data_IF_007491599753
#
_entry.id   IF_007491599753
#
_cell.length_a   1.000
_cell.length_b   1.000
_cell.length_c   1.000
_cell.angle_alpha   90.00
_cell.angle_beta   90.00
_cell.angle_gamma   90.00
#
_symmetry.space_group_name_H-M   'P 1'
#
loop_
_entity.id
_entity.type
_entity.pdbx_description
1 polymer ?
#
# COMPACT_ATOMS: atom_id res chain seq x y z
N UNK A 1 -9.16 14.36 2.30
CA UNK A 1 -8.11 15.28 1.30
C UNK A 1 -8.99 16.27 0.98
N UNK A 2 -8.66 17.60 1.50
CA UNK A 2 -9.20 18.78 0.81
C UNK A 2 -8.86 19.48 -0.36
N UNK A 3 -7.49 19.37 -0.62
CA UNK A 3 -6.71 19.71 -1.49
C UNK A 3 -7.10 19.07 -2.75
N UNK A 4 -7.79 18.25 -2.94
CA UNK A 4 -8.78 17.35 -4.65
C UNK A 4 -9.83 18.65 -4.46
N UNK A 5 -10.74 18.94 -3.12
CA UNK A 5 -12.00 19.49 -3.54
C UNK A 5 -11.82 21.31 -4.17
N UNK A 6 -10.51 21.67 -3.61
CA UNK A 6 -9.80 22.80 -4.13
C UNK A 6 -9.91 23.18 -5.80
N UNK A 7 -9.32 22.05 -6.58
CA UNK A 7 -9.15 22.11 -7.65
C UNK A 7 -11.02 21.71 -8.56
N UNK A 8 -11.79 21.21 -7.89
CA UNK A 8 -13.41 20.74 -8.47
C UNK A 8 -14.17 21.94 -8.93
N UNK A 9 -14.58 21.97 -9.94
CA UNK A 9 -15.04 22.71 -10.39
C UNK A 9 -16.39 23.09 -10.46
N UNK A 10 -17.50 22.78 -9.41
CA UNK A 10 -18.32 22.60 -8.25
C UNK A 10 -18.01 23.55 -7.20
N UNK A 11 -16.64 24.06 -7.22
CA UNK A 11 -16.26 25.04 -5.70
C UNK A 11 -16.64 24.93 -4.67
N UNK A 12 -16.47 23.56 -4.20
CA UNK A 12 -17.05 23.15 -2.70
C UNK A 12 -16.57 23.62 -1.34
N UNK A 13 -15.20 23.93 -1.59
CA UNK A 13 -14.77 25.13 -0.50
C UNK A 13 -15.05 26.47 -0.10
N UNK A 14 -15.60 26.56 -1.39
CA UNK A 14 -16.67 28.28 -0.57
C UNK A 14 -17.32 28.17 0.55
N UNK A 15 -18.43 27.25 0.31
CA UNK A 15 -19.24 27.04 1.69
C UNK A 15 -18.26 26.73 3.13
N UNK A 16 -16.87 26.42 2.93
CA UNK A 16 -16.26 26.58 3.98
C UNK A 16 -15.49 28.10 4.25
N UNK A 17 -15.81 28.99 3.54
CA UNK A 17 -15.56 30.43 4.50
C UNK A 17 -16.35 30.67 5.30
N UNK A 18 -17.94 30.38 4.99
CA UNK A 18 -18.59 30.83 5.99
C UNK A 18 -18.74 30.18 7.22
N UNK A 19 -18.30 28.76 7.00
CA UNK A 19 -17.82 27.54 8.07
C UNK A 19 -16.78 27.91 9.16
N UNK A 20 -16.01 28.48 8.38
CA UNK A 20 -14.27 28.78 9.38
C UNK A 20 -14.57 30.65 9.63
N UNK A 21 -15.69 31.53 9.50
CA UNK A 21 -15.71 32.55 9.85
C UNK A 21 -16.33 32.42 11.47
N UNK A 22 -17.25 31.81 11.55
CA UNK A 22 -18.04 31.54 12.79
C UNK A 22 -17.93 30.14 13.02
N UNK A 23 -17.24 29.34 13.99
CA UNK A 23 -16.60 27.58 13.52
C UNK A 23 -17.84 27.50 15.02
N UNK A 24 -19.17 26.79 14.60
CA UNK A 24 -20.04 26.05 15.34
C UNK A 24 -19.30 24.68 15.68
N UNK A 25 -18.44 24.27 15.04
CA UNK A 25 -17.82 22.79 15.34
C UNK A 25 -16.18 23.11 15.43
N UNK A 26 -15.49 22.14 15.97
CA UNK A 26 -14.07 22.10 15.10
C UNK A 26 -14.11 21.38 14.41
N UNK A 27 -13.01 21.58 13.13
CA UNK A 27 -12.76 21.60 12.01
C UNK A 27 -11.32 21.02 11.85
N UNK A 28 -10.80 19.62 11.58
CA UNK A 28 -9.37 19.27 11.26
C UNK A 28 -9.44 18.64 10.09
N UNK A 29 -8.70 19.50 8.68
CA UNK A 29 -9.00 19.01 7.48
C UNK A 29 -6.80 18.73 6.67
N UNK A 30 -7.31 17.32 6.52
CA UNK A 30 -6.00 16.86 5.99
C UNK A 30 -5.38 17.15 4.01
N UNK A 31 -4.47 17.08 3.73
CA UNK A 31 -4.51 17.56 3.03
C UNK A 31 -3.10 17.06 1.84
N UNK A 32 -2.85 16.42 1.38
CA UNK A 32 -1.86 16.62 0.65
C UNK A 32 -1.08 17.12 -0.60
N UNK A 33 -1.54 18.44 -0.63
CA UNK A 33 -1.64 19.55 -1.09
C UNK A 33 -2.16 20.84 -0.72
N UNK A 34 -1.27 21.88 -0.58
CA UNK A 34 -2.08 23.16 -0.47
C UNK A 34 -3.23 23.38 -0.99
N UNK A 35 -3.52 24.26 0.20
CA UNK A 35 -5.15 25.51 -0.52
C UNK A 35 -4.54 26.44 -0.46
N UNK A 36 -5.19 27.35 -1.44
CA UNK A 36 -5.54 28.94 -1.83
C UNK A 36 -5.48 29.41 -0.53
N UNK A 37 -4.07 30.72 -0.26
CA UNK A 37 -3.92 31.59 0.52
C UNK A 37 -5.57 31.64 1.42
N UNK A 38 -6.51 32.15 0.79
CA UNK A 38 -7.81 32.72 1.16
C UNK A 38 -8.59 31.76 2.34
N UNK A 39 -8.65 30.62 2.03
CA UNK A 39 -9.01 29.49 2.92
C UNK A 39 -7.68 29.04 3.94
N UNK A 40 -6.64 29.30 3.98
CA UNK A 40 -5.30 28.69 4.58
C UNK A 40 -5.55 29.84 5.96
N UNK A 41 -5.80 31.46 5.23
CA UNK A 41 -5.45 32.54 6.65
C UNK A 41 -6.74 32.52 7.17
N UNK A 42 -7.64 31.71 6.94
CA UNK A 42 -9.08 31.05 8.25
C UNK A 42 -8.39 29.60 9.03
N UNK A 43 -7.26 29.39 9.06
CA UNK A 43 -6.90 28.07 9.84
C UNK A 43 -5.39 27.99 10.09
N UNK A 44 -5.11 27.22 10.92
CA UNK A 44 -3.91 26.77 11.56
C UNK A 44 -3.53 26.18 10.23
N UNK A 45 -2.69 26.57 9.97
CA UNK A 45 -1.74 25.30 9.07
C UNK A 45 -0.25 24.95 9.67
N UNK A 46 0.08 23.51 9.43
CA UNK A 46 0.71 22.88 10.04
C UNK A 46 1.47 22.20 8.43
N UNK A 47 2.53 22.58 8.11
CA UNK A 47 3.35 21.57 7.25
C UNK A 47 4.39 21.12 7.36
N UNK A 48 3.83 19.50 6.60
CA UNK A 48 5.18 18.86 6.91
C UNK A 48 6.17 18.64 6.10
N UNK A 49 7.01 19.15 6.24
CA UNK A 49 8.42 19.12 5.45
C UNK A 49 8.63 17.94 4.80
N UNK A 50 8.72 17.83 3.02
CA UNK A 50 9.40 16.62 2.67
C UNK A 50 10.66 16.34 2.79
N UNK A 51 11.37 16.39 4.04
CA UNK A 51 12.59 15.83 3.90
C UNK A 51 12.91 14.27 4.01
N UNK A 52 12.30 13.72 3.07
CA UNK A 52 12.58 12.12 2.81
C UNK A 52 13.79 11.60 3.54
N UNK A 53 15.07 12.18 3.53
CA UNK A 53 15.89 11.40 4.11
C UNK A 53 16.45 11.52 5.21
N UNK A 54 16.29 12.74 5.81
CA UNK A 54 16.64 12.67 7.18
C UNK A 54 15.21 11.95 8.25
N UNK A 55 13.99 11.88 7.45
CA UNK A 55 12.67 11.82 8.18
C UNK A 55 12.48 10.05 7.81
N UNK A 56 13.41 9.43 6.98
CA UNK A 56 13.44 8.42 7.02
C UNK A 56 14.40 7.56 7.87
N UNK A 57 15.26 8.27 7.84
CA UNK A 57 16.77 7.91 8.96
C UNK A 57 15.89 7.73 10.22
N UNK A 58 15.63 9.25 10.74
CA UNK A 58 14.49 9.48 12.30
C UNK A 58 13.87 8.40 12.46
N UNK A 59 13.16 7.79 11.15
CA UNK A 59 11.86 7.10 11.52
C UNK A 59 12.26 5.70 11.93
N UNK A 60 13.32 5.20 11.46
CA UNK A 60 14.17 4.09 10.75
C UNK A 60 14.90 3.60 12.25
N UNK A 61 15.62 4.36 12.76
CA UNK A 61 15.87 4.65 14.46
C UNK A 61 14.77 4.39 15.28
N UNK A 62 13.84 5.05 15.36
CA UNK A 62 12.96 5.52 16.21
C UNK A 62 12.07 4.08 16.25
N UNK A 63 11.53 3.40 15.13
CA UNK A 63 10.93 2.06 14.98
C UNK A 63 11.82 0.42 15.89
N UNK A 64 13.22 1.14 15.80
CA UNK A 64 14.32 0.35 16.71
C UNK A 64 14.08 0.60 17.81
N UNK A 65 14.55 1.70 18.02
CA UNK A 65 14.73 2.13 19.70
C UNK A 65 12.97 1.42 20.64
N UNK A 66 11.49 1.51 19.79
CA UNK A 66 10.64 0.86 20.41
C UNK A 66 11.07 -0.66 20.37
N UNK A 67 11.42 -1.46 19.30
CA UNK A 67 11.53 -2.70 19.09
C UNK A 67 11.44 -3.45 20.39
N UNK A 68 10.54 -4.43 20.98
CA UNK A 68 10.71 -4.78 22.26
C UNK A 68 11.80 -6.46 21.61
N UNK A 69 12.26 -6.65 20.57
CA UNK A 69 12.78 -7.85 19.69
C UNK A 69 14.12 -7.35 19.84
N UNK A 70 14.69 -8.76 20.39
CA UNK A 70 16.07 -8.44 20.46
C UNK A 70 17.04 -8.84 19.23
N UNK A 71 17.03 -7.27 18.60
CA UNK A 71 17.29 -7.50 17.39
C UNK A 71 18.69 -7.53 16.56
N UNK A 72 19.44 -8.18 15.49
CA UNK A 72 20.73 -7.90 15.45
C UNK A 72 21.05 -7.08 14.42
N UNK A 73 19.59 -6.10 13.51
CA UNK A 73 19.40 -5.21 12.49
C UNK A 73 19.95 -3.71 12.98
N UNK A 74 21.08 -3.13 12.93
CA UNK A 74 21.93 -1.96 12.99
C UNK A 74 21.63 -0.56 12.18
N UNK A 75 21.96 0.11 12.77
CA UNK A 75 22.48 1.54 12.42
C UNK A 75 22.78 1.35 11.05
N UNK A 76 23.99 0.53 10.49
CA UNK A 76 24.77 0.67 9.38
C UNK A 76 23.73 0.10 8.26
N UNK A 77 23.06 -0.63 8.80
CA UNK A 77 22.15 -1.73 7.69
C UNK A 77 20.64 -0.79 7.34
N UNK A 78 20.19 0.09 8.30
CA UNK A 78 19.28 1.28 8.10
C UNK A 78 19.64 1.90 7.38
N UNK A 79 21.34 2.54 7.19
CA UNK A 79 22.09 3.56 6.32
C UNK A 79 22.20 2.92 4.70
N UNK A 80 22.27 1.67 4.94
CA UNK A 80 22.40 1.27 3.14
C UNK A 80 20.82 1.13 3.01
N UNK A 81 19.46 0.66 3.86
CA UNK A 81 18.67 0.68 2.74
C UNK A 81 17.91 2.17 2.70
N UNK A 82 18.30 3.04 3.67
CA UNK A 82 17.96 4.37 3.39
C UNK A 82 18.30 4.48 2.10
N UNK A 83 19.77 4.77 1.67
CA UNK A 83 20.80 4.53 0.38
C UNK A 83 20.11 4.00 -0.82
N UNK A 84 19.40 2.66 -1.02
CA UNK A 84 18.99 2.13 -1.62
C UNK A 84 17.76 2.58 -1.98
N UNK A 85 16.66 3.07 -0.99
CA UNK A 85 15.49 3.54 -0.97
C UNK A 85 15.81 4.98 -1.96
N UNK A 86 16.65 5.79 -1.23
CA UNK A 86 17.11 7.31 -1.81
C UNK A 86 17.94 7.25 -3.70
N UNK A 87 18.79 5.85 -3.97
CA UNK A 87 18.80 6.05 -4.73
C UNK A 87 18.03 5.25 -6.00
N UNK A 88 17.39 4.74 -5.84
CA UNK A 88 15.45 3.66 -6.53
C UNK A 88 15.10 5.15 -7.61
N UNK A 89 14.83 5.71 -5.67
CA UNK A 89 13.72 6.85 -5.98
C UNK A 89 14.19 7.52 -7.25
N UNK A 90 15.34 8.28 -7.21
CA UNK A 90 16.23 9.07 -7.91
C UNK A 90 16.32 8.33 -9.41
N UNK A 91 16.91 7.49 -9.32
CA UNK A 91 17.51 6.65 -10.72
C UNK A 91 15.51 6.45 -11.84
N UNK A 92 15.16 6.23 -10.94
CA UNK A 92 13.68 5.55 -11.73
C UNK A 92 12.91 7.27 -11.89
N UNK A 93 13.03 8.33 -11.43
CA UNK A 93 12.54 9.67 -11.74
C UNK A 93 13.53 10.42 -12.81
N UNK A 94 14.85 9.70 -13.63
CA UNK A 94 15.02 10.55 -14.38
C UNK A 94 15.43 9.97 -15.47
N UNK A 95 14.66 9.02 -15.83
CA UNK A 95 14.32 8.21 -17.26
C UNK A 95 12.97 7.96 -17.37
N UNK A 96 12.50 8.52 -18.45
CA UNK A 96 11.04 7.77 -19.05
C UNK A 96 10.61 7.16 -19.48
N UNK A 97 11.55 5.76 -19.39
CA UNK A 97 11.83 4.79 -19.70
C UNK A 97 10.65 3.10 -19.56
N UNK A 98 9.90 3.78 -18.03
CA UNK A 98 8.62 2.89 -17.91
C UNK A 98 7.94 3.77 -17.85
N UNK A 99 7.32 3.71 -18.98
CA UNK A 99 6.13 4.37 -19.56
C UNK A 99 4.94 4.02 -19.07
N UNK A 100 4.84 2.99 -17.97
CA UNK A 100 3.63 2.59 -16.71
C UNK A 100 3.72 3.33 -15.82
N UNK A 101 4.80 4.00 -15.53
CA UNK A 101 5.30 4.83 -14.11
C UNK A 101 5.29 6.22 -14.09
N UNK A 102 4.14 6.96 -14.55
CA UNK A 102 4.73 8.19 -14.82
C UNK A 102 5.19 9.29 -13.07
N UNK A 103 4.40 8.61 -12.06
CA UNK A 103 4.35 9.35 -10.75
C UNK A 103 4.56 8.34 -9.94
N UNK A 104 5.60 8.54 -8.54
CA UNK A 104 6.01 8.33 -7.18
C UNK A 104 5.45 7.08 -7.27
N UNK A 105 5.87 6.09 -8.04
CA UNK A 105 6.36 4.55 -7.69
C UNK A 105 6.82 3.89 -6.05
N UNK A 106 7.61 4.58 -5.62
CA UNK A 106 8.07 4.21 -4.19
C UNK A 106 8.01 5.29 -3.46
N UNK A 107 6.86 5.17 -2.51
CA UNK A 107 6.40 6.00 -1.11
C UNK A 107 6.99 6.00 -0.36
N UNK A 108 6.45 6.61 1.04
CA UNK A 108 7.10 6.72 2.34
C UNK A 108 7.07 4.92 3.06
N UNK A 109 6.05 4.81 2.36
CA UNK A 109 5.18 3.56 3.16
C UNK A 109 6.17 2.33 2.75
N UNK A 110 6.27 2.37 1.61
CA UNK A 110 7.31 1.14 0.92
C UNK A 110 8.90 1.00 1.91
N UNK A 111 9.43 2.28 2.39
CA UNK A 111 10.39 2.25 2.86
C UNK A 111 10.05 2.03 4.93
N UNK A 112 8.70 2.49 5.32
CA UNK A 112 8.01 1.71 5.94
C UNK A 112 8.25 0.57 6.10
N UNK A 113 7.54 -0.30 5.65
CA UNK A 113 7.40 -1.87 5.11
C UNK A 113 9.31 -2.65 5.13
N UNK A 114 9.79 -1.96 4.41
CA UNK A 114 10.85 -2.31 4.49
C UNK A 114 11.84 -2.40 6.02
N UNK A 115 11.68 -1.22 6.44
CA UNK A 115 12.07 -1.51 7.73
C UNK A 115 11.67 -2.41 8.79
N UNK A 116 9.80 -2.36 9.09
CA UNK A 116 9.69 -3.04 9.40
C UNK A 116 9.85 -4.76 9.60
N UNK A 117 10.06 -4.91 8.51
CA UNK A 117 10.59 -5.94 7.42
C UNK A 117 12.21 -7.03 7.96
N UNK A 118 13.07 -5.79 8.24
CA UNK A 118 14.20 -5.80 8.66
C UNK A 118 14.94 -5.83 10.18
N UNK A 119 14.00 -5.22 10.60
CA UNK A 119 13.77 -5.26 12.48
C UNK A 119 13.54 -6.61 12.98
N UNK A 120 12.66 -7.82 12.18
CA UNK A 120 12.53 -9.33 12.57
C UNK A 120 13.86 -9.84 11.66
N UNK A 121 13.86 -9.69 10.39
CA UNK A 121 14.95 -10.30 9.43
C UNK A 121 16.26 -9.27 9.24
N UNK A 122 16.82 -9.40 10.09
CA UNK A 122 18.08 -8.80 9.99
C UNK A 122 18.81 -9.33 9.33
N UNK A 123 19.56 -8.25 7.93
CA UNK A 123 20.25 -9.14 6.91
C UNK A 123 21.32 -9.83 6.96
N UNK A 124 21.08 -10.91 6.59
CA UNK A 124 22.17 -11.75 6.24
C UNK A 124 22.60 -11.26 4.87
N UNK A 125 24.12 -11.32 4.76
CA UNK A 125 24.32 -10.87 2.91
C UNK A 125 24.03 -11.42 1.83
N UNK A 126 22.81 -12.54 2.19
CA UNK A 126 22.60 -13.20 0.79
C UNK A 126 20.62 -13.31 1.33
N UNK A 127 20.33 -12.64 1.70
CA UNK A 127 18.67 -12.68 1.65
C UNK A 127 18.25 -11.00 1.15
N UNK A 128 17.77 -10.86 -0.08
CA UNK A 128 17.14 -9.72 -0.51
C UNK A 128 15.34 -9.62 -0.62
N UNK A 129 15.06 -10.65 -0.37
CA UNK A 129 13.43 -10.69 0.38
C UNK A 129 12.97 -9.10 0.54
N UNK A 130 13.08 -8.71 1.91
CA UNK A 130 12.47 -7.46 2.03
C UNK A 130 12.87 -6.18 1.70
N UNK A 131 13.93 -6.12 0.61
CA UNK A 131 14.35 -5.34 -0.19
C UNK A 131 13.05 -5.79 -1.38
N UNK A 132 12.83 -6.44 -2.11
CA UNK A 132 12.55 -7.00 -3.38
C UNK A 132 10.62 -7.06 -2.98
N UNK A 133 10.16 -7.40 -2.17
CA UNK A 133 9.03 -7.33 -1.41
C UNK A 133 8.02 -6.11 -1.33
N UNK A 134 9.20 -4.97 -0.81
CA UNK A 134 8.78 -3.83 -0.46
C UNK A 134 9.37 -2.69 -1.61
N UNK A 135 10.42 -2.86 -2.39
CA UNK A 135 10.53 -1.70 -3.38
C UNK A 135 9.70 -2.23 -4.87
N UNK A 136 9.04 -3.63 -5.30
CA UNK A 136 8.30 -2.91 -6.54
C UNK A 136 8.75 -4.78 -7.44
N UNK A 137 10.32 -5.65 -6.51
CA UNK A 137 10.21 -6.97 -6.95
C UNK A 137 10.01 -7.31 -8.53
N UNK A 138 10.89 -6.65 -9.28
CA UNK A 138 10.41 -6.73 -10.48
C UNK A 138 11.33 -7.89 -11.50
N UNK A 139 11.32 -8.63 -12.72
CA UNK A 139 12.51 -8.93 -13.50
C UNK A 139 12.85 -7.72 -14.69
N UNK A 140 12.66 -6.55 -14.51
CA UNK A 140 12.50 -5.59 -15.51
C UNK A 140 14.63 -5.29 -15.34
N UNK A 141 14.80 -5.60 -16.30
CA UNK A 141 16.36 -5.50 -16.58
C UNK A 141 17.09 -4.24 -16.06
N UNK A 142 16.49 -3.00 -16.12
CA UNK A 142 16.69 -1.49 -15.87
C UNK A 142 17.01 -1.66 -13.98
N UNK A 143 15.44 -1.81 -13.45
CA UNK A 143 15.70 -1.92 -12.21
C UNK A 143 16.45 -3.24 -11.49
N UNK A 144 16.60 -4.40 -12.21
CA UNK A 144 17.50 -5.32 -11.01
C UNK A 144 18.61 -4.78 -11.33
N UNK A 145 19.28 -4.19 -12.89
CA UNK A 145 20.79 -3.63 -12.85
C UNK A 145 20.78 -2.11 -11.73
N UNK A 146 20.31 -1.44 -11.60
CA UNK A 146 20.34 -0.31 -10.73
C UNK A 146 20.09 -0.89 -9.44
N UNK A 147 19.16 -1.71 -9.00
CA UNK A 147 19.02 -2.63 -7.57
C UNK A 147 21.03 -3.31 -7.35
N UNK A 148 21.16 -4.21 -8.38
CA UNK A 148 22.88 -4.70 -8.43
C UNK A 148 23.80 -3.31 -8.35
N UNK A 149 23.61 -2.44 -8.88
CA UNK A 149 24.92 -1.21 -8.48
C UNK A 149 24.76 -0.59 -7.37
N UNK A 150 23.34 -0.35 -6.81
CA UNK A 150 23.38 0.18 -5.49
C UNK A 150 24.01 -0.87 -4.57
N UNK A 151 23.78 -2.28 -4.52
CA UNK A 151 23.89 -3.20 -3.68
C UNK A 151 25.28 -3.98 -3.72
N UNK A 152 26.24 -4.28 -4.79
CA UNK A 152 27.21 -4.67 -5.38
C UNK A 152 28.19 -4.09 -3.72
N UNK A 153 28.40 -3.54 -3.47
CA UNK A 153 29.87 -3.09 -2.46
C UNK A 153 29.29 -3.64 -1.28
N UNK A 154 28.15 -4.38 -0.91
CA UNK A 154 27.72 -5.05 0.27
C UNK A 154 26.83 -6.30 -0.10
N UNK A 155 26.75 -7.09 -0.94
CA UNK A 155 26.14 -8.40 -1.19
C UNK A 155 26.74 -9.20 -2.55
N UNK A 156 27.44 -10.38 -2.03
CA UNK A 156 28.22 -10.71 -3.32
C UNK A 156 27.76 -11.38 -4.40
N UNK A 157 26.27 -11.79 -4.54
CA UNK A 157 25.79 -12.73 -5.33
C UNK A 157 24.62 -12.24 -6.43
N UNK A 158 24.64 -11.92 -7.63
CA UNK A 158 23.46 -11.25 -8.32
C UNK A 158 22.57 -12.92 -8.50
N UNK A 159 23.05 -13.81 -8.69
CA UNK A 159 22.45 -14.75 -8.31
C UNK A 159 20.75 -14.51 -7.59
N UNK A 160 20.88 -14.35 -6.36
CA UNK A 160 19.62 -13.99 -5.58
C UNK A 160 18.66 -13.01 -6.27
N UNK A 161 19.03 -12.03 -6.75
CA UNK A 161 18.39 -11.34 -7.82
C UNK A 161 17.24 -12.53 -8.40
N UNK A 162 17.73 -13.12 -9.55
CA UNK A 162 16.71 -14.21 -10.32
C UNK A 162 16.10 -15.20 -9.83
N UNK A 163 16.08 -14.84 -8.58
CA UNK A 163 15.02 -15.89 -7.40
C UNK A 163 13.95 -15.23 -7.47
N UNK A 164 13.50 -13.96 -7.58
CA UNK A 164 12.63 -12.63 -7.19
C UNK A 164 12.08 -12.25 -8.00
N UNK A 165 11.11 -12.97 -8.95
CA UNK A 165 9.86 -12.01 -10.01
C UNK A 165 9.05 -11.79 -9.08
N UNK A 166 8.08 -11.25 -9.62
CA UNK A 166 6.76 -10.49 -9.05
C UNK A 166 5.70 -11.60 -8.53
N UNK A 167 5.87 -12.54 -9.07
CA UNK A 167 4.82 -13.43 -8.49
C UNK A 167 5.91 -14.41 -7.17
N UNK A 168 6.67 -14.26 -6.86
CA UNK A 168 7.45 -14.68 -5.63
C UNK A 168 7.34 -13.75 -4.73
N UNK A 169 7.54 -12.59 -4.90
CA UNK A 169 6.73 -11.24 -3.79
C UNK A 169 5.46 -11.34 -3.73
N UNK A 170 4.46 -11.88 -5.01
CA UNK A 170 3.21 -12.55 -4.38
C UNK A 170 3.33 -13.53 -4.49
N UNK A 171 4.29 -14.06 -3.46
CA UNK A 171 4.96 -15.40 -2.48
C UNK A 171 5.08 -14.99 -0.78
N UNK A 172 5.47 -14.01 -0.80
CA UNK A 172 5.85 -13.60 0.63
C UNK A 172 5.00 -12.80 0.97
N UNK A 173 4.50 -11.91 0.49
CA UNK A 173 3.30 -11.02 1.30
C UNK A 173 2.60 -11.30 2.01
N UNK A 174 0.88 -12.05 1.33
CA UNK A 174 -0.15 -12.80 2.34
C UNK A 174 0.65 -14.09 3.43
N UNK A 175 1.68 -14.64 2.98
CA UNK A 175 2.87 -15.16 3.95
C UNK A 175 3.29 -14.46 5.13
N UNK A 176 3.08 -13.09 5.30
CA UNK A 176 3.64 -12.39 6.43
C UNK A 176 2.27 -11.68 6.78
N UNK A 177 2.04 -11.67 8.09
CA UNK A 177 0.57 -11.35 8.31
C UNK A 177 0.75 -9.75 8.51
N UNK A 178 1.93 -9.30 8.53
CA UNK A 178 2.51 -7.60 8.66
C UNK A 178 2.66 -7.08 7.47
N UNK A 179 2.59 -7.72 6.01
CA UNK A 179 2.96 -7.01 5.13
C UNK A 179 1.67 -6.11 4.78
N UNK A 180 1.91 -4.89 4.14
CA UNK A 180 0.73 -4.27 3.66
C UNK A 180 0.14 -4.87 2.14
N UNK A 181 -1.27 -4.95 2.01
CA UNK A 181 -2.37 -4.83 0.63
C UNK A 181 -1.27 -5.33 -0.57
N UNK A 182 -1.74 -6.25 -1.39
CA UNK A 182 -0.71 -6.40 -2.46
C UNK A 182 -1.44 -5.24 -3.54
N UNK A 183 -1.00 -4.70 -4.44
CA UNK A 183 -1.73 -4.08 -5.59
C UNK A 183 -0.52 -4.86 -6.85
N UNK A 184 -1.02 -5.77 -7.27
CA UNK A 184 -0.63 -6.50 -8.44
C UNK A 184 -1.23 -6.22 -9.92
N UNK A 185 0.08 -5.26 -10.24
CA UNK A 185 -0.44 -4.20 -11.85
C UNK A 185 0.07 -5.70 -12.07
N UNK A 186 -1.26 -5.61 -13.58
CA UNK A 186 -0.73 -6.70 -14.59
C UNK A 186 -0.54 -5.57 -16.60
N UNK A 187 -0.50 -6.66 -17.64
CA UNK A 187 -0.16 -5.92 -18.16
C UNK A 187 -1.64 -6.07 -18.86
N UNK A 188 -2.01 -7.36 -18.57
CA UNK A 188 -3.12 -7.77 -19.20
C UNK A 188 -4.56 -7.96 -18.61
N UNK A 189 -5.84 -7.72 -18.88
CA UNK A 189 -6.71 -7.90 -17.84
C UNK A 189 -6.98 -9.04 -16.95
N UNK A 190 -6.48 -10.39 -18.01
CA UNK A 190 -6.69 -11.55 -17.63
C UNK A 190 -5.39 -12.04 -16.85
N UNK A 191 -4.74 -11.62 -16.46
CA UNK A 191 -3.54 -12.15 -15.78
C UNK A 191 -3.72 -12.38 -14.25
N UNK A 192 -4.49 -11.80 -13.87
CA UNK A 192 -4.90 -12.34 -12.37
C UNK A 192 -5.39 -13.69 -12.74
N UNK A 193 -5.80 -14.88 -13.11
CA UNK A 193 -5.65 -16.23 -13.83
C UNK A 193 -4.50 -16.83 -13.43
N UNK A 194 -3.27 -16.11 -13.49
CA UNK A 194 -1.74 -16.48 -13.39
C UNK A 194 -1.69 -16.83 -11.49
N UNK A 195 -2.72 -16.37 -10.59
CA UNK A 195 -2.64 -16.04 -9.50
C UNK A 195 -3.70 -17.09 -8.63
N UNK A 196 -4.65 -18.11 -9.71
CA UNK A 196 -5.17 -19.43 -10.19
C UNK A 196 -4.27 -20.77 -10.32
N UNK A 197 -4.38 -20.37 -11.83
CA UNK A 197 -3.12 -21.56 -12.24
C UNK A 197 -1.81 -21.89 -11.57
N UNK A 198 -1.74 -21.19 -10.44
CA UNK A 198 -0.40 -21.23 -9.64
C UNK A 198 -0.66 -21.86 -8.21
N UNK A 199 -2.32 -21.49 -8.29
CA UNK A 199 -2.77 -21.99 -6.56
C UNK A 199 -2.11 -21.14 -5.15
N UNK A 200 -2.20 -19.75 -5.67
CA UNK A 200 -1.94 -18.75 -4.67
C UNK A 200 -2.95 -18.54 -3.67
N UNK A 201 -4.27 -18.44 -4.65
CA UNK A 201 -5.48 -17.77 -4.28
C UNK A 201 -6.32 -19.01 -4.39
N UNK A 202 -6.59 -20.01 -3.81
CA UNK A 202 -7.74 -21.58 -3.82
C UNK A 202 -8.83 -20.83 -3.90
N UNK A 203 -9.75 -20.99 -4.85
CA UNK A 203 -10.93 -20.64 -5.11
C UNK A 203 -11.99 -21.09 -3.53
N UNK A 204 -11.50 -21.81 -2.81
CA UNK A 204 -11.77 -22.68 -2.00
C UNK A 204 -11.84 -21.24 -0.80
N UNK A 205 -10.92 -20.54 -0.56
CA UNK A 205 -10.52 -19.40 0.30
C UNK A 205 -10.32 -17.85 -0.03
N UNK A 206 -10.37 -17.90 -0.99
CA UNK A 206 -10.61 -16.31 -2.13
C UNK A 206 -11.87 -15.93 -2.98
N UNK A 207 -12.50 -15.54 -2.75
CA UNK A 207 -13.76 -14.14 -3.13
C UNK A 207 -13.00 -13.13 -4.13
N UNK A 208 -13.47 -13.62 -5.38
CA UNK A 208 -13.08 -12.85 -6.43
C UNK A 208 -14.20 -11.59 -6.60
N UNK A 209 -14.07 -10.01 -6.37
CA UNK A 209 -15.02 -9.25 -6.41
C UNK A 209 -14.65 -8.17 -7.63
N UNK A 210 -15.76 -8.38 -8.73
CA UNK A 210 -15.07 -7.38 -10.23
C UNK A 210 -16.53 -7.18 -10.30
N UNK A 211 -16.53 -5.56 -10.56
CA UNK A 211 -17.04 -4.83 -11.49
C UNK A 211 -18.21 -5.30 -12.64
N UNK A 212 -19.67 -5.75 -12.02
CA UNK A 212 -20.37 -6.25 -13.39
C UNK A 212 -20.67 -5.10 -14.09
N UNK A 213 -20.61 -5.58 -15.70
CA UNK A 213 -21.12 -4.27 -16.46
C UNK A 213 -22.37 -4.75 -17.35
N UNK A 214 -23.10 -6.20 -16.68
CA UNK A 214 -24.72 -6.79 -17.40
C UNK A 214 -25.32 -5.71 -16.74
N UNK A 215 -26.38 -5.25 -17.62
CA UNK A 215 -27.81 -4.67 -17.16
C UNK A 215 -28.37 -4.83 -16.08
N UNK A 216 -28.30 -6.35 -16.24
CA UNK A 216 -29.36 -6.53 -14.78
C UNK A 216 -28.79 -5.99 -13.42
N UNK A 217 -27.05 -6.44 -13.58
CA UNK A 217 -26.30 -6.13 -12.37
C UNK A 217 -26.31 -5.00 -12.13
N UNK A 218 -26.39 -4.02 -13.02
CA UNK A 218 -26.41 -2.72 -12.61
C UNK A 218 -27.62 -2.20 -12.18
N UNK A 219 -28.49 -2.88 -12.16
CA UNK A 219 -29.73 -2.57 -11.18
C UNK A 219 -30.11 -3.09 -10.15
N UNK A 220 -28.93 -3.72 -9.61
CA UNK A 220 -29.17 -5.11 -8.57
C UNK A 220 -28.22 -5.47 -7.59
N UNK A 221 -26.77 -5.18 -8.21
CA UNK A 221 -25.14 -5.20 -7.36
C UNK A 221 -25.23 -4.10 -6.85
N UNK A 222 -25.23 -3.19 -6.10
CA UNK A 222 -24.77 -2.18 -5.73
C UNK A 222 -23.55 -1.95 -4.67
N UNK A 223 -22.78 -0.67 -4.80
CA UNK A 223 -21.55 -0.81 -4.23
C UNK A 223 -21.61 -0.90 -2.32
N UNK A 224 -22.72 -1.10 -2.05
CA UNK A 224 -23.32 -1.50 -0.73
C UNK A 224 -23.03 -3.06 -0.27
N UNK A 225 -23.30 -3.76 -1.48
CA UNK A 225 -23.25 -5.05 -1.85
C UNK A 225 -21.98 -5.81 -2.02
N UNK A 226 -20.99 -5.14 -2.63
CA UNK A 226 -19.40 -5.28 -2.84
C UNK A 226 -18.94 -5.21 -1.37
N UNK A 227 -18.95 -3.74 -0.83
CA UNK A 227 -18.84 -3.76 0.63
C UNK A 227 -19.02 -4.96 1.47
N UNK A 228 -20.51 -4.96 1.70
CA UNK A 228 -20.72 -5.98 2.67
C UNK A 228 -20.12 -7.40 2.30
N UNK A 229 -19.91 -7.82 1.05
CA UNK A 229 -19.18 -9.10 0.72
C UNK A 229 -17.68 -8.87 1.32
N UNK A 230 -16.79 -7.62 0.86
CA UNK A 230 -15.62 -7.20 1.54
C UNK A 230 -15.41 -7.60 3.22
N UNK A 231 -16.73 -7.12 3.92
CA UNK A 231 -16.46 -7.29 4.93
C UNK A 231 -16.78 -8.71 5.91
N UNK A 232 -17.68 -8.91 5.34
CA UNK A 232 -18.18 -10.82 5.54
C UNK A 232 -16.56 -11.43 5.35
N UNK A 233 -15.53 -11.47 3.82
CA UNK A 233 -14.77 -11.92 3.96
C UNK A 233 -13.81 -11.37 4.82
N UNK A 234 -13.58 -10.41 5.40
CA UNK A 234 -12.77 -9.91 6.72
C UNK A 234 -13.08 -10.61 7.82
N UNK A 235 -14.27 -10.91 8.48
CA UNK A 235 -14.70 -11.36 9.05
C UNK A 235 -14.29 -13.04 8.73
N UNK A 236 -14.86 -13.51 8.13
CA UNK A 236 -14.35 -14.96 7.93
C UNK A 236 -12.77 -15.37 7.62
N UNK A 237 -11.94 -14.44 7.55
CA UNK A 237 -10.76 -14.40 7.21
C UNK A 237 -10.20 -14.90 5.98
N UNK A 238 -11.20 -14.51 4.87
CA UNK A 238 -11.18 -15.06 3.46
C UNK A 238 -9.80 -13.97 2.81
N UNK A 239 -9.21 -14.32 1.70
CA UNK A 239 -8.81 -13.50 0.63
C UNK A 239 -9.58 -12.94 -0.17
N UNK A 240 -9.39 -11.96 -0.16
CA UNK A 240 -10.25 -10.76 -1.54
C UNK A 240 -9.37 -10.29 -2.24
N UNK A 241 -9.89 -10.37 -3.75
CA UNK A 241 -9.60 -9.95 -4.98
C UNK A 241 -10.48 -8.57 -5.41
N UNK A 242 -10.07 -7.61 -4.98
CA UNK A 242 -10.76 -6.54 -5.68
C UNK A 242 -10.47 -6.36 -7.10
N UNK A 243 -11.05 -6.34 -8.19
CA UNK A 243 -11.22 -5.75 -9.25
C UNK A 243 -11.71 -4.97 -10.11
N UNK A 244 -11.13 -3.81 -10.27
CA UNK A 244 -12.06 -2.37 -11.21
C UNK A 244 -13.18 -1.96 -10.35
N UNK A 245 -13.02 -2.13 -8.80
CA UNK A 245 -13.82 -1.64 -7.92
C UNK A 245 -13.89 -0.08 -7.26
N UNK A 246 -13.38 0.70 -8.14
CA UNK A 246 -13.72 2.28 -7.95
C UNK A 246 -14.59 2.59 -6.73
N UNK A 247 -15.91 2.10 -7.08
CA UNK A 247 -17.11 2.51 -6.35
C UNK A 247 -16.87 2.33 -4.59
N UNK A 248 -16.23 0.81 -4.46
CA UNK A 248 -15.87 1.39 -2.77
C UNK A 248 -14.45 1.55 -1.83
N UNK A 249 -13.57 2.27 -3.26
CA UNK A 249 -12.33 2.45 -2.53
C UNK A 249 -12.48 3.35 -1.64
N UNK A 250 -12.94 4.73 -1.57
CA UNK A 250 -12.77 5.66 -0.45
C UNK A 250 -13.22 5.12 0.71
N UNK A 251 -14.68 4.09 0.96
CA UNK A 251 -15.31 3.28 2.00
C UNK A 251 -13.90 2.31 2.46
N UNK A 252 -12.79 1.74 2.02
CA UNK A 252 -11.62 1.06 1.96
C UNK A 252 -10.21 1.68 2.38
N UNK A 253 -10.33 3.44 2.69
CA UNK A 253 -9.06 4.03 3.11
C UNK A 253 -8.66 3.80 4.11
N UNK A 254 -9.22 3.51 4.94
CA UNK A 254 -8.91 3.33 6.39
C UNK A 254 -8.27 2.20 6.64
N UNK A 255 -9.15 1.04 6.04
CA UNK A 255 -8.43 -0.29 5.78
C UNK A 255 -7.38 -0.69 5.60
N UNK A 256 -7.18 -0.01 4.07
CA UNK A 256 -5.84 -0.59 3.20
C UNK A 256 -4.62 0.41 3.65
N UNK A 257 -4.67 1.58 4.60
CA UNK A 257 -3.96 2.19 5.31
C UNK A 257 -3.60 1.40 6.29
N UNK A 258 -4.05 0.36 7.18
CA UNK A 258 -3.56 -0.24 8.06
C UNK A 258 -3.82 0.16 9.51
N UNK A 259 -4.91 1.23 9.60
CA UNK A 259 -4.87 2.24 10.96
C UNK A 259 -6.48 1.11 11.81
N UNK A 260 -5.05 -0.08 12.04
CA UNK A 260 -6.12 -0.68 13.23
C UNK A 260 -6.13 -0.27 14.66
N UNK A 261 -7.38 0.13 15.16
CA UNK A 261 -7.41 0.02 16.93
C UNK A 261 -7.06 -1.24 17.26
N UNK A 262 -7.03 -1.55 18.75
CA UNK A 262 -6.62 -2.55 19.23
C UNK A 262 -7.32 -2.60 20.51
N UNK A 263 -8.13 -3.45 21.41
CA UNK A 263 -8.69 -3.23 22.38
C UNK A 263 -8.18 -4.54 22.92
N UNK A 264 -8.55 -4.81 24.33
CA UNK A 264 -8.30 -6.42 24.98
C UNK A 264 -8.29 -7.56 24.10
N UNK A 265 -9.91 -7.82 23.66
CA UNK A 265 -10.36 -8.71 22.94
C UNK A 265 -10.13 -8.81 21.41
N UNK A 266 -9.33 -7.85 21.15
CA UNK A 266 -9.49 -7.43 19.55
C UNK A 266 -8.85 -6.25 18.70
N UNK A 267 -8.85 -6.61 17.37
CA UNK A 267 -8.43 -5.60 16.64
C UNK A 267 -9.57 -4.70 15.46
N UNK A 268 -9.61 -3.41 15.59
CA UNK A 268 -10.92 -2.98 14.65
C UNK A 268 -10.84 -1.94 13.39
N UNK A 269 -11.60 -2.05 12.21
CA UNK A 269 -11.22 -0.80 11.23
C UNK A 269 -12.77 0.42 11.29
N UNK A 270 -12.46 1.66 10.89
CA UNK A 270 -13.31 2.20 10.04
C UNK A 270 -13.52 2.49 8.79
N UNK A 271 -14.67 2.27 8.18
CA UNK A 271 -15.44 1.95 6.51
C UNK A 271 -16.59 3.03 6.79
N UNK A 272 -16.42 3.43 6.15
CA UNK A 272 -17.31 4.87 5.89
C UNK A 272 -18.13 4.71 4.53
N UNK A 273 -19.40 4.54 4.18
CA UNK A 273 -20.52 4.46 3.38
C UNK A 273 -20.99 5.70 2.96
N UNK A 274 -20.98 6.66 1.91
CA UNK A 274 -21.67 7.75 1.52
C UNK A 274 -23.20 7.72 0.88
N UNK A 275 -23.62 6.83 1.67
CA UNK A 275 -25.09 7.48 1.73
C UNK A 275 -26.44 7.58 2.60
N UNK A 276 -27.30 8.02 2.95
CA UNK A 276 -27.57 8.89 4.04
C UNK A 276 -27.10 8.32 5.42
N UNK A 277 -27.74 9.97 6.17
CA UNK A 277 -26.94 10.03 7.52
C UNK A 277 -27.94 9.63 8.80
N UNK A 278 -26.92 9.42 9.41
CA UNK A 278 -27.12 8.27 10.24
C UNK A 278 -27.37 6.87 10.78
N UNK A 279 -25.93 6.02 10.59
CA UNK A 279 -25.75 4.92 11.21
C UNK A 279 -24.30 4.74 11.62
N UNK A 280 -24.39 4.83 13.12
CA UNK A 280 -22.90 4.79 13.49
C UNK A 280 -23.31 3.05 14.08
N UNK A 281 -21.93 2.70 13.76
CA UNK A 281 -21.20 0.51 13.50
C UNK A 281 -20.09 0.66 14.40
N UNK A 282 -20.36 -0.08 15.14
CA UNK A 282 -19.15 -0.26 16.06
C UNK A 282 -19.05 -1.91 16.27
N UNK A 283 -17.90 -2.54 16.28
CA UNK A 283 -18.16 -4.24 15.65
C UNK A 283 -16.75 -5.23 16.26
N UNK A 284 -17.04 -6.19 16.29
CA UNK A 284 -16.08 -7.25 17.40
C UNK A 284 -15.71 -8.09 15.86
N UNK A 285 -13.93 -8.37 16.12
CA UNK A 285 -12.82 -8.33 16.35
C UNK A 285 -12.24 -9.12 17.71
N UNK A 286 -11.35 -10.21 16.92
CA UNK A 286 -9.86 -10.62 18.15
C UNK A 286 -9.31 -11.02 17.01
N UNK A 287 -7.67 -11.78 17.10
CA UNK A 287 -6.90 -11.76 16.92
C UNK A 287 -5.87 -13.01 16.08
N UNK A 288 -5.99 -12.95 14.76
CA UNK A 288 -4.71 -13.07 13.51
C UNK A 288 -4.35 -14.61 13.92
N UNK A 289 -4.09 -15.24 12.58
CA UNK A 289 -3.07 -15.98 12.19
C UNK A 289 -2.84 -16.77 10.70
N UNK A 290 -1.64 -16.27 9.86
CA UNK A 290 -0.93 -16.56 8.91
C UNK A 290 -2.20 -16.84 7.73
N UNK A 291 -2.05 -16.17 6.44
CA UNK A 291 -2.70 -16.62 5.41
C UNK A 291 -1.94 -16.36 3.88
N UNK A 292 -1.50 -17.36 3.12
CA UNK A 292 -0.52 -17.97 2.31
C UNK A 292 -0.53 -17.22 1.16
N UNK A 293 0.53 -17.15 0.24
CA UNK A 293 0.43 -17.05 -1.03
C UNK A 293 1.00 -18.12 -2.11
N UNK A 294 1.25 -17.81 -3.70
CA UNK A 294 2.61 -17.53 -4.44
C UNK A 294 2.74 -18.33 -5.64
N UNK A 295 2.76 -16.96 -6.70
CA UNK A 295 2.97 -16.96 -8.23
C UNK A 295 4.11 -17.91 -8.86
N UNK A 296 3.34 -18.20 -9.83
CA UNK A 296 3.78 -17.92 -11.49
C UNK A 296 4.40 -19.09 -12.01
N UNK A 297 4.31 -19.06 -13.95
CA UNK A 297 4.75 -19.81 -15.06
C UNK A 297 3.85 -20.53 -15.84
N UNK A 298 4.23 -20.04 -16.61
CA UNK A 298 5.38 -19.08 -17.99
C UNK A 298 5.18 -19.92 -19.20
N UNK A 299 4.73 -19.09 -20.38
CA UNK A 299 5.18 -17.43 -21.31
C UNK A 299 4.01 -17.37 -22.12
N UNK A 300 3.40 -16.59 -22.22
CA UNK A 300 3.67 -15.54 -23.42
C UNK A 300 4.01 -14.07 -22.96
N UNK A 301 5.34 -13.82 -22.59
CA UNK A 301 5.79 -12.68 -21.85
C UNK A 301 4.90 -11.36 -21.37
N UNK A 302 3.75 -12.30 -20.18
CA UNK A 302 3.17 -11.22 -19.33
C UNK A 302 3.57 -10.74 -18.53
N UNK A 303 4.02 -9.52 -18.31
CA UNK A 303 4.57 -8.85 -17.09
C UNK A 303 3.69 -8.45 -16.52
N UNK A 304 3.75 -9.15 -15.21
CA UNK A 304 3.12 -8.59 -14.03
C UNK A 304 4.27 -7.79 -13.10
N UNK A 305 3.92 -6.55 -12.61
CA UNK A 305 4.86 -5.79 -11.49
C UNK A 305 3.89 -5.90 -10.10
N UNK A 306 4.58 -6.77 -9.10
CA UNK A 306 3.56 -6.31 -7.61
C UNK A 306 4.13 -5.27 -7.29
N UNK A 307 3.47 -4.32 -6.92
CA UNK A 307 3.30 -3.35 -5.92
C UNK A 307 2.61 -2.99 -4.65
N UNK A 308 2.85 -1.66 -3.71
CA UNK A 308 2.15 -1.96 -2.63
C UNK A 308 1.22 -0.48 -2.72
N UNK A 309 0.50 -0.22 -2.27
CA UNK A 309 -0.51 0.97 -2.16
C UNK A 309 0.20 2.02 -1.48
N UNK A 310 0.12 3.52 -2.48
CA UNK A 310 0.87 4.64 -1.79
C UNK A 310 -0.01 5.47 -0.86
#
# INVERSE_FOLDING_TARGET
EIGLAERSKHSPLKVLHHLLENPGISLVALSNRPLDAAKMNRVIVHQIPNNLKSDIENIAEAILKESTIRTKFSVNEIKLLVRVFDKLGKSMSKKDQMLLYKENWLGRRDFYALIRYHIRHPLPKQNLEGIMRNLGGCRDANFQKYLTEILKPEIESLNLMNLWGSLKCIEMNLKDEDCRHCLVICNKPYSWQLLLDQNLLPYEDTVFLFESKFASDTATMTSYDHLHKVINCMEAGKNVVLYHLKSIHECLYDMLNQRYRKNAQSVHVFVFFYNYIHAHIYLYLHLYRTAILSGGNGEPEQRMHCFREV
#
